data_IF_906401863859
#
_entry.id   IF_906401863859
#
_cell.length_a   1.000
_cell.length_b   1.000
_cell.length_c   1.000
_cell.angle_alpha   90.00
_cell.angle_beta   90.00
_cell.angle_gamma   90.00
#
_symmetry.space_group_name_H-M   'P 1'
#
loop_
_entity.id
_entity.type
_entity.pdbx_description
1 polymer ?
#
# COMPACT_ATOMS: atom_id res chain seq x y z
N UNK A 1 -1.71 -12.41 7.38
CA UNK A 1 -0.82 -11.81 5.94
C UNK A 1 -1.14 -13.19 5.05
N UNK A 2 -1.87 -12.45 4.11
CA UNK A 2 -2.26 -13.55 2.98
C UNK A 2 -1.03 -13.38 1.43
N UNK A 3 -0.67 -14.62 0.75
CA UNK A 3 -0.27 -14.70 -0.18
C UNK A 3 -0.26 -13.19 -1.05
N UNK A 4 -1.51 -12.67 -1.63
CA UNK A 4 -1.59 -10.90 -2.08
C UNK A 4 -1.05 -10.44 -1.25
N UNK A 5 -1.07 -9.73 -0.03
CA UNK A 5 -0.52 -9.05 0.96
C UNK A 5 0.96 -8.87 0.59
N UNK A 6 1.67 -10.11 0.55
CA UNK A 6 3.05 -10.17 0.52
C UNK A 6 3.57 -10.19 -0.37
N UNK A 7 2.88 -10.20 -1.72
CA UNK A 7 3.37 -10.12 -3.39
C UNK A 7 3.46 -8.29 -3.35
N UNK A 8 2.04 -7.74 -2.73
CA UNK A 8 1.93 -6.36 -2.92
C UNK A 8 3.29 -5.54 -2.32
N UNK A 9 3.57 -6.06 -1.00
CA UNK A 9 4.34 -5.53 -0.21
C UNK A 9 6.13 -5.26 -0.94
N UNK A 10 6.24 -6.86 -1.45
CA UNK A 10 7.61 -6.86 -2.00
C UNK A 10 7.54 -6.45 -3.39
N UNK A 11 6.25 -5.75 -4.23
CA UNK A 11 6.47 -4.70 -4.78
C UNK A 11 6.63 -3.58 -5.01
N UNK A 12 6.30 -3.33 -3.89
CA UNK A 12 6.02 -1.66 -3.41
C UNK A 12 7.20 -1.47 -2.53
N UNK A 13 7.73 -2.30 -1.97
CA UNK A 13 8.75 -2.12 -1.29
C UNK A 13 10.39 -2.00 -2.59
N UNK A 14 10.52 -2.59 -3.74
CA UNK A 14 11.62 -2.76 -4.93
C UNK A 14 11.39 -0.96 -5.63
N UNK A 15 10.00 -0.37 -5.18
CA UNK A 15 9.91 0.59 -5.80
C UNK A 15 9.72 1.91 -4.95
N UNK A 16 10.02 1.59 -3.74
CA UNK A 16 10.22 2.58 -2.56
C UNK A 16 11.35 3.56 -2.39
N UNK A 17 11.35 4.76 -2.52
CA UNK A 17 12.97 5.69 -2.31
C UNK A 17 13.90 4.78 -1.00
N UNK A 18 15.27 5.09 -1.68
CA UNK A 18 16.56 4.10 -0.53
C UNK A 18 16.11 5.17 0.59
N UNK A 19 16.09 4.22 1.90
CA UNK A 19 15.98 5.24 3.17
C UNK A 19 14.67 4.93 3.77
N UNK A 20 13.38 4.72 2.87
CA UNK A 20 12.14 5.57 3.26
C UNK A 20 10.80 3.43 3.39
N UNK A 21 12.54 2.27 3.11
CA UNK A 21 11.26 0.66 3.17
C UNK A 21 10.79 0.83 3.84
N UNK A 22 11.33 1.09 5.36
CA UNK A 22 11.07 0.93 6.89
C UNK A 22 9.60 1.82 6.86
N UNK A 23 9.87 3.16 6.52
CA UNK A 23 8.46 3.84 6.44
C UNK A 23 7.25 3.19 5.98
N UNK A 24 7.68 3.15 5.09
CA UNK A 24 6.85 2.23 3.70
C UNK A 24 5.71 0.82 4.34
N UNK A 25 6.89 -0.36 4.74
CA UNK A 25 6.63 -1.41 5.36
C UNK A 25 5.85 -1.08 6.37
N UNK A 26 6.19 -0.39 7.43
CA UNK A 26 5.27 -0.11 8.87
C UNK A 26 3.55 0.60 8.09
N UNK A 27 3.91 1.39 7.10
CA UNK A 27 2.38 2.42 6.35
C UNK A 27 1.72 0.79 6.00
N UNK A 28 2.44 0.00 5.21
CA UNK A 28 1.67 -0.71 4.40
C UNK A 28 0.73 -2.16 5.65
N UNK A 29 1.94 -2.93 6.51
CA UNK A 29 1.87 -3.57 7.48
C UNK A 29 0.67 -2.82 8.51
N UNK A 30 0.01 -1.79 8.92
CA UNK A 30 -1.05 -1.20 9.42
C UNK A 30 -1.99 -1.62 8.48
N UNK A 31 -2.16 -1.20 7.95
CA UNK A 31 -3.44 -1.33 6.49
C UNK A 31 -3.48 -2.84 6.18
N UNK A 32 -2.97 -3.43 6.46
CA UNK A 32 -2.76 -5.09 6.25
C UNK A 32 -3.90 -5.32 7.69
N UNK A 33 -2.81 -5.22 8.94
CA UNK A 33 -3.84 -5.53 9.97
C UNK A 33 -5.06 -4.59 10.25
N UNK A 34 -5.56 -3.39 9.89
CA UNK A 34 -6.89 -2.83 9.45
C UNK A 34 -7.78 -4.11 8.40
N UNK A 35 -7.40 -4.15 7.58
CA UNK A 35 -8.06 -5.05 7.07
C UNK A 35 -8.81 -6.28 7.57
N UNK A 36 -7.78 -7.49 8.35
CA UNK A 36 -7.65 -8.10 8.68
C UNK A 36 -8.64 -8.06 9.96
N UNK A 37 -8.44 -6.93 10.42
CA UNK A 37 -9.54 -6.70 11.77
C UNK A 37 -11.36 -6.14 10.92
N UNK A 38 -11.35 -6.05 9.66
CA UNK A 38 -12.36 -5.36 9.11
C UNK A 38 -12.44 -4.18 9.59
N UNK A 39 -11.74 -2.93 10.36
CA UNK A 39 -11.62 -1.85 9.77
C UNK A 39 -10.91 -1.09 9.30
N UNK A 40 -10.25 -1.76 7.83
CA UNK A 40 -9.75 -0.54 7.14
C UNK A 40 -10.96 0.34 6.21
N UNK A 41 -11.48 1.48 6.18
CA UNK A 41 -12.14 1.93 5.21
C UNK A 41 -11.67 2.92 4.05
N UNK A 42 -12.66 3.56 3.59
CA UNK A 42 -12.48 3.99 2.72
C UNK A 42 -11.48 5.76 3.20
N UNK A 43 -11.74 6.32 4.49
CA UNK A 43 -11.04 7.48 4.45
C UNK A 43 -9.53 6.72 5.02
N UNK A 44 -9.23 5.48 5.45
CA UNK A 44 -7.64 4.81 5.53
C UNK A 44 -6.93 4.48 3.83
N UNK A 45 -7.74 4.40 2.85
CA UNK A 45 -7.70 4.43 1.38
C UNK A 45 -7.03 5.73 1.21
N UNK A 46 -8.25 6.88 1.76
CA UNK A 46 -8.02 8.18 0.86
C UNK A 46 -6.62 8.84 1.75
N UNK A 47 -6.16 7.98 2.75
CA UNK A 47 -4.63 8.63 3.65
C UNK A 47 -3.79 7.45 3.13
N UNK A 48 -4.16 6.44 2.84
CA UNK A 48 -2.83 5.46 2.77
C UNK A 48 -2.22 6.10 1.01
N UNK A 49 -2.97 6.29 -0.09
CA UNK A 49 -2.81 6.40 -1.52
C UNK A 49 -1.50 7.70 -1.38
N UNK A 50 -2.09 9.25 -1.05
CA UNK A 50 -1.14 10.32 -0.90
C UNK A 50 0.08 9.54 -0.51
N UNK A 51 0.02 9.29 0.88
CA UNK A 51 1.41 8.63 1.86
C UNK A 51 2.27 7.69 0.84
N UNK A 52 1.76 6.70 0.45
CA UNK A 52 2.53 5.71 -0.09
C UNK A 52 3.24 6.48 -1.21
N UNK A 53 2.36 7.28 -2.12
CA UNK A 53 3.17 7.84 -3.26
C UNK A 53 3.82 8.53 -3.01
N UNK A 54 3.99 9.89 -1.70
CA UNK A 54 5.24 10.10 -1.02
C UNK A 54 6.61 9.31 -1.21
N UNK A 55 6.35 7.94 -0.62
CA UNK A 55 7.55 6.90 -0.35
C UNK A 55 8.57 6.53 -1.31
N UNK A 56 7.40 6.67 -3.12
CA UNK A 56 7.51 5.49 -4.19
C UNK A 56 8.76 6.10 -4.60
N UNK A 57 9.87 6.08 -5.72
CA UNK A 57 10.86 7.00 -6.25
C UNK A 57 9.89 7.44 -7.56
N UNK A 58 10.34 8.42 -7.58
CA UNK A 58 9.63 9.47 -8.63
C UNK A 58 9.20 8.78 -10.54
N UNK A 59 10.17 7.83 -10.60
CA UNK A 59 9.99 7.26 -11.85
C UNK A 59 9.07 5.81 -11.75
N UNK A 60 8.55 5.30 -10.83
CA UNK A 60 7.64 4.38 -10.21
C UNK A 60 6.16 4.91 -9.85
N UNK A 61 6.00 6.08 -9.86
CA UNK A 61 4.84 6.58 -9.17
C UNK A 61 3.81 6.47 -10.13
N UNK A 62 3.72 6.31 -11.11
CA UNK A 62 2.19 6.01 -11.88
C UNK A 62 2.30 4.61 -12.11
N UNK A 63 3.44 3.78 -11.87
CA UNK A 63 3.28 2.23 -12.08
C UNK A 63 2.79 1.86 -10.92
N UNK A 64 3.21 2.57 -9.51
CA UNK A 64 3.15 2.25 -8.44
C UNK A 64 1.46 2.42 -7.92
N UNK A 65 0.52 3.94 -8.76
CA UNK A 65 -0.61 4.36 -8.72
C UNK A 65 -1.52 2.89 -9.48
N UNK A 66 -1.56 2.46 -10.26
CA UNK A 66 -2.16 1.40 -10.98
C UNK A 66 -2.25 0.12 -9.81
N UNK A 67 -1.38 -0.20 -9.39
CA UNK A 67 -1.46 -1.43 -8.44
C UNK A 67 -2.00 -1.06 -7.18
N UNK A 68 -1.80 0.21 -6.30
CA UNK A 68 -2.38 0.98 -5.06
C UNK A 68 -4.17 0.87 -5.99
N UNK A 69 -4.41 1.32 -6.87
CA UNK A 69 -5.89 1.45 -7.56
C UNK A 69 -6.42 0.25 -7.35
N UNK A 70 -5.69 -1.21 -7.72
CA UNK A 70 -6.12 -2.49 -8.07
C UNK A 70 -6.24 -3.02 -6.76
N UNK A 71 -5.33 -2.66 -6.00
CA UNK A 71 -5.53 -3.20 -4.56
C UNK A 71 -6.58 -2.56 -3.28
N UNK A 72 -6.94 -1.21 -4.07
CA UNK A 72 -7.98 -0.72 -3.37
C UNK A 72 -9.45 -1.00 -3.60
N UNK A 73 -9.42 -1.84 -5.24
CA UNK A 73 -10.79 -2.17 -5.72
C UNK A 73 -10.89 -3.49 -4.39
N UNK A 74 -10.13 -4.00 -4.57
CA UNK A 74 -10.07 -5.39 -2.99
C UNK A 74 -10.78 -5.09 -2.13
N UNK A 75 -10.33 -3.85 -1.38
CA UNK A 75 -10.94 -3.40 -0.36
C UNK A 75 -12.41 -2.80 -0.03
N UNK A 76 -12.86 -3.08 -1.78
CA UNK A 76 -13.92 -1.90 -1.55
C UNK A 76 -15.12 -3.73 -1.98
N UNK A 77 -15.13 -4.51 -1.66
CA UNK A 77 -15.43 -5.70 -2.23
C UNK A 77 -16.14 -6.47 -1.24
N UNK A 78 -16.75 -5.54 0.02
CA UNK A 78 -17.66 -6.45 0.99
C UNK A 78 -19.16 -5.94 0.69
#
# INVERSE_FOLDING_TARGET
MNNKQEQFLNYILKRVQDGKIDEAQALINENFKKQEAGTFTRADIGEFIPKITMLIKPNHVDEVHNVIQEFAATFSEK
#
